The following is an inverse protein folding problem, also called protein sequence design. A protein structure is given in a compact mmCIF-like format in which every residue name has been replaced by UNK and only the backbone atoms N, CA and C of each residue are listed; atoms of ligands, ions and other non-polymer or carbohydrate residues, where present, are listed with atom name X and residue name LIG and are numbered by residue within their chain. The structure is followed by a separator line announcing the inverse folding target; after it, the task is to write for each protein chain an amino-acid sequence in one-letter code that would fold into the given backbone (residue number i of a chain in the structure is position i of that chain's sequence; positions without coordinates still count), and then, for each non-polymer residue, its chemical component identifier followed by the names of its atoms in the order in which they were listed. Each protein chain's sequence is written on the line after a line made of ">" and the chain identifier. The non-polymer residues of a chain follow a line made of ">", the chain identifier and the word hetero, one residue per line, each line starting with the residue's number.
data_IF_618758746977
#
_entry.id   IF_618758746977
#
_cell.length_a   1.000
_cell.length_b   1.000
_cell.length_c   1.000
_cell.angle_alpha   90.00
_cell.angle_beta   90.00
_cell.angle_gamma   90.00
#
_symmetry.space_group_name_H-M   'P 1'
#
loop_
_entity.id
_entity.type
_entity.pdbx_description
1 polymer ?
#
# COMPACT_ATOMS: atom_id res chain seq x y z
N UNK A 1 -20.17 3.54 84.10
CA UNK A 1 -19.72 3.98 82.53
C UNK A 1 -20.45 3.20 81.69
N UNK A 2 -21.56 3.48 80.86
CA UNK A 2 -22.67 3.16 80.26
C UNK A 2 -22.18 2.82 78.45
N UNK A 3 -21.96 1.85 78.38
CA UNK A 3 -21.48 1.63 76.47
C UNK A 3 -23.55 1.52 76.18
N UNK A 4 -24.11 2.75 75.28
CA UNK A 4 -24.47 2.83 74.39
C UNK A 4 -24.39 1.52 72.99
N UNK A 5 -24.86 0.82 72.62
CA UNK A 5 -25.31 -0.13 71.38
C UNK A 5 -26.37 0.73 70.78
N UNK A 6 -25.43 0.66 69.18
CA UNK A 6 -26.88 1.59 68.76
C UNK A 6 -26.83 0.26 67.64
N UNK A 7 -28.11 0.43 67.69
CA UNK A 7 -28.66 -0.75 65.98
C UNK A 7 -28.79 -0.15 65.33
N UNK A 8 -27.82 -0.37 64.18
CA UNK A 8 -27.65 0.03 62.42
C UNK A 8 -28.76 -0.79 62.03
N UNK A 9 -30.01 -0.46 61.97
CA UNK A 9 -31.02 -1.15 60.64
C UNK A 9 -29.92 -1.02 59.20
N UNK A 10 -30.32 -2.75 58.15
CA UNK A 10 -29.67 -2.13 56.70
C UNK A 10 -30.83 -2.76 56.62
N UNK A 11 -31.24 -1.37 55.56
CA UNK A 11 -32.23 -1.58 54.48
C UNK A 11 -31.24 -2.09 53.39
N UNK A 12 -31.84 -3.35 52.52
CA UNK A 12 -31.72 -4.04 51.69
C UNK A 12 -32.98 -3.78 50.77
N UNK A 13 -32.31 -2.91 49.51
CA UNK A 13 -32.47 -2.05 48.61
C UNK A 13 -32.97 -3.24 47.71
N UNK A 14 -33.47 -3.95 47.04
CA UNK A 14 -33.30 -4.80 46.11
C UNK A 14 -34.07 -4.28 44.42
N UNK A 15 -32.79 -3.94 43.91
CA UNK A 15 -32.35 -3.36 42.33
C UNK A 15 -32.92 -4.92 41.28
N UNK A 16 -34.02 -4.32 40.28
CA UNK A 16 -34.15 -5.24 39.28
C UNK A 16 -33.43 -5.97 38.28
N UNK A 17 -32.80 -6.76 38.61
CA UNK A 17 -32.93 -7.15 37.05
C UNK A 17 -33.49 -7.10 35.87
N UNK A 18 -32.74 -5.96 34.69
CA UNK A 18 -33.85 -6.28 33.73
C UNK A 18 -33.09 -5.53 32.79
N UNK A 19 -32.30 -5.58 32.43
CA UNK A 19 -31.78 -4.52 30.79
C UNK A 19 -30.41 -5.66 30.04
N UNK A 20 -31.75 -6.38 29.27
CA UNK A 20 -30.88 -7.53 27.78
C UNK A 20 -30.61 -6.54 27.24
N UNK A 21 -29.19 -6.26 26.86
CA UNK A 21 -28.27 -5.64 26.34
C UNK A 21 -28.56 -6.64 24.75
N UNK A 22 -29.60 -5.87 24.02
CA UNK A 22 -29.83 -6.06 22.35
C UNK A 22 -27.96 -5.57 21.65
N UNK A 23 -27.62 -6.39 21.37
CA UNK A 23 -26.15 -6.13 20.56
C UNK A 23 -27.13 -6.16 19.47
N UNK A 24 -27.26 -4.76 18.96
CA UNK A 24 -27.65 -4.40 17.35
C UNK A 24 -26.50 -4.02 16.58
N UNK A 25 -27.01 -5.69 15.66
CA UNK A 25 -25.73 -5.64 14.15
C UNK A 25 -26.20 -4.66 13.72
N UNK A 26 -24.69 -3.60 14.26
CA UNK A 26 -24.49 -2.57 13.00
C UNK A 26 -24.66 -3.30 11.85
N UNK A 27 -25.50 -2.71 10.63
CA UNK A 27 -25.26 -2.55 9.15
C UNK A 27 -24.69 -2.19 8.76
N UNK A 28 -23.56 -2.48 8.43
CA UNK A 28 -22.67 -2.18 7.79
C UNK A 28 -23.35 -0.78 6.53
N UNK A 29 -22.36 0.80 6.64
CA UNK A 29 -23.00 1.88 6.09
C UNK A 29 -22.80 1.52 4.46
N UNK A 30 -23.56 1.89 3.43
CA UNK A 30 -23.51 1.78 2.13
C UNK A 30 -22.19 2.22 1.29
N UNK A 31 -21.62 3.26 2.34
CA UNK A 31 -20.77 4.38 2.24
C UNK A 31 -19.02 3.41 2.03
N UNK A 32 -19.30 2.53 2.70
CA UNK A 32 -17.72 1.80 2.66
C UNK A 32 -18.39 0.57 1.74
N UNK A 33 -18.79 0.09 0.49
CA UNK A 33 -19.42 -0.78 0.04
C UNK A 33 -18.59 0.36 -1.68
N UNK A 34 -19.35 1.66 -1.72
CA UNK A 34 -18.97 2.42 -2.85
C UNK A 34 -17.29 2.59 -2.55
N UNK A 35 -16.51 2.92 -1.64
CA UNK A 35 -15.08 2.88 -2.10
C UNK A 35 -14.27 1.97 -1.95
N UNK A 36 -14.37 0.73 -1.62
CA UNK A 36 -14.11 -0.49 -1.84
C UNK A 36 -14.01 -1.05 -3.38
N UNK A 37 -15.32 -0.66 -4.27
CA UNK A 37 -15.46 -0.78 -5.15
C UNK A 37 -14.87 0.12 -5.91
N UNK A 38 -14.56 1.08 -5.93
CA UNK A 38 -13.59 2.11 -6.43
C UNK A 38 -12.45 1.93 -6.04
N UNK A 39 -11.77 1.63 -5.02
CA UNK A 39 -9.81 1.22 -4.85
C UNK A 39 -9.97 -0.03 -5.81
N UNK A 40 -10.94 -1.18 -5.66
CA UNK A 40 -10.52 -2.33 -6.58
C UNK A 40 -10.38 -1.85 -7.96
N UNK A 41 -10.95 -1.07 -8.38
CA UNK A 41 -10.92 -0.41 -10.29
C UNK A 41 -9.75 0.22 -10.44
N UNK A 42 -9.20 1.22 -9.44
CA UNK A 42 -8.56 1.90 -9.58
C UNK A 42 -7.43 0.74 -9.32
N UNK A 43 -6.45 0.13 -8.67
CA UNK A 43 -5.87 -1.15 -8.23
C UNK A 43 -5.97 -1.74 -9.43
N UNK A 44 -6.85 -2.37 -10.49
CA UNK A 44 -6.83 -2.98 -11.67
C UNK A 44 -6.38 -2.23 -12.60
N UNK A 45 -6.87 -0.84 -12.33
CA UNK A 45 -6.33 -0.12 -14.02
C UNK A 45 -4.60 0.20 -14.11
N UNK A 46 -3.74 -0.71 -12.77
CA UNK A 46 -2.97 -0.76 -12.84
C UNK A 46 -1.78 -1.04 -13.98
N UNK A 47 -2.41 -2.42 -14.44
CA UNK A 47 -2.19 -3.76 -15.17
C UNK A 47 -2.94 -4.15 -15.85
N UNK A 48 -2.15 -4.90 -17.42
CA UNK A 48 -3.66 -5.22 -18.46
C UNK A 48 -4.63 -6.36 -17.57
N UNK A 49 -5.69 -6.34 -18.26
CA UNK A 49 -6.42 -6.69 -17.93
C UNK A 49 -6.82 -8.53 -17.53
N UNK A 50 -6.11 -8.93 -18.17
CA UNK A 50 -5.50 -10.36 -18.22
C UNK A 50 -4.82 -10.87 -16.51
N UNK A 51 -3.97 -9.93 -15.63
CA UNK A 51 -3.22 -9.90 -14.79
C UNK A 51 -4.28 -9.32 -14.05
N UNK A 52 -5.13 -8.14 -13.88
CA UNK A 52 -5.72 -7.68 -13.07
C UNK A 52 -6.83 -8.57 -12.02
N UNK A 53 -7.31 -8.95 -13.53
CA UNK A 53 -8.60 -9.78 -12.99
C UNK A 53 -8.28 -10.80 -11.94
N UNK A 54 -7.27 -11.41 -11.95
CA UNK A 54 -6.93 -12.71 -11.78
C UNK A 54 -6.31 -11.98 -9.97
N UNK A 55 -5.65 -10.90 -9.95
CA UNK A 55 -4.35 -10.51 -9.18
C UNK A 55 -5.47 -10.35 -7.79
N UNK A 56 -4.30 -10.57 -6.63
CA UNK A 56 -5.07 -10.04 -5.25
C UNK A 56 -5.11 -8.16 -5.06
N UNK A 57 -6.31 -7.74 -4.74
CA UNK A 57 -6.51 -6.64 -4.69
C UNK A 57 -6.20 -5.55 -3.57
N UNK A 58 -5.03 -5.11 -2.84
CA UNK A 58 -4.76 -4.77 -1.49
C UNK A 58 -5.05 -3.46 -1.52
N UNK A 59 -5.00 -3.05 -0.09
CA UNK A 59 -4.57 -1.48 0.22
C UNK A 59 -4.08 -1.26 1.52
N UNK A 60 -2.88 -0.24 1.42
CA UNK A 60 -2.86 0.16 2.91
C UNK A 60 -3.49 0.74 3.98
N UNK A 61 -3.73 0.26 4.89
CA UNK A 61 -4.72 1.18 6.17
C UNK A 61 -3.98 2.32 6.39
N UNK A 62 -4.46 3.03 7.33
CA UNK A 62 -3.87 4.44 7.63
C UNK A 62 -3.06 3.76 9.08
N UNK A 63 -2.96 2.74 9.28
CA UNK A 63 -2.32 2.02 10.15
C UNK A 63 -0.83 1.34 9.44
N UNK A 64 -0.75 1.28 8.66
CA UNK A 64 0.17 0.61 7.89
C UNK A 64 0.07 -0.47 7.01
N UNK A 65 -0.87 -1.26 7.57
CA UNK A 65 -1.32 -2.28 7.13
C UNK A 65 -1.84 -2.66 6.00
N UNK A 66 -1.30 -3.82 5.07
CA UNK A 66 -1.98 -4.59 4.04
C UNK A 66 -3.09 -5.14 4.28
N UNK A 67 -4.42 -4.70 3.79
CA UNK A 67 -5.38 -5.26 3.70
C UNK A 67 -6.36 -5.39 2.89
N UNK A 68 -6.50 -7.17 2.64
CA UNK A 68 -7.20 -7.90 1.06
C UNK A 68 -8.37 -7.18 0.91
N UNK A 69 -8.58 -6.27 -0.22
CA UNK A 69 -10.22 -5.93 -0.35
C UNK A 69 -10.30 -7.37 -1.17
N UNK A 70 -9.65 -8.14 -2.34
CA UNK A 70 -10.47 -9.04 -2.58
C UNK A 70 -8.89 -10.17 -3.26
N UNK A 71 -9.34 -10.86 -2.81
CA UNK A 71 -8.19 -12.58 -3.19
C UNK A 71 -8.42 -12.91 -4.58
N UNK A 72 -6.64 -12.92 -4.76
CA UNK A 72 -6.12 -13.61 -6.18
C UNK A 72 -5.54 -14.75 -6.27
N UNK A 73 -5.27 -15.12 -7.42
CA UNK A 73 -4.87 -16.66 -7.65
C UNK A 73 -3.28 -16.61 -8.68
N UNK A 74 -2.93 -15.55 -9.61
CA UNK A 74 -1.74 -15.35 -10.04
C UNK A 74 -0.57 -15.14 -9.68
N UNK A 75 -0.38 -14.39 -8.36
CA UNK A 75 0.35 -14.31 -7.86
C UNK A 75 1.00 -12.49 -7.39
N UNK A 76 -0.01 -12.13 -8.33
CA UNK A 76 0.40 -10.56 -8.03
C UNK A 76 -0.66 -9.95 -7.52
N UNK A 77 -0.54 -8.83 -7.08
CA UNK A 77 -0.91 -7.93 -5.86
C UNK A 77 -0.79 -6.10 -6.27
N UNK A 78 -2.22 -5.82 -6.58
CA UNK A 78 -2.57 -4.80 -6.98
C UNK A 78 -3.13 -3.80 -5.95
N UNK A 79 -2.51 -2.68 -5.55
CA UNK A 79 -2.66 -1.56 -4.78
C UNK A 79 -3.40 -0.35 -5.79
N UNK A 80 -4.34 0.91 -5.07
CA UNK A 80 -5.24 1.63 -5.39
C UNK A 80 -4.28 2.87 -5.80
N UNK A 81 -4.78 3.67 -6.13
CA UNK A 81 -3.84 5.19 -6.27
C UNK A 81 -3.89 5.23 -4.81
N UNK A 82 -2.41 6.17 -4.73
CA UNK A 82 -2.34 7.35 -3.41
C UNK A 82 -3.06 8.45 -3.86
N UNK A 83 -3.94 8.81 -3.01
CA UNK A 83 -4.51 9.81 -3.34
C UNK A 83 -3.68 11.15 -3.02
N UNK A 84 -2.43 11.41 -2.20
CA UNK A 84 -1.57 11.95 -1.40
C UNK A 84 -0.42 12.50 -2.58
N UNK A 85 -0.34 12.03 -3.83
CA UNK A 85 0.60 12.03 -5.12
C UNK A 85 -0.16 12.96 -6.06
N UNK A 86 0.74 13.46 -6.88
CA UNK A 86 -0.23 14.61 -7.95
C UNK A 86 -0.55 14.16 -9.12
N UNK A 87 -0.65 12.51 -9.33
CA UNK A 87 -0.72 12.05 -10.69
C UNK A 87 -1.15 10.27 -10.12
N UNK A 88 -2.39 9.96 -10.84
CA UNK A 88 -2.23 8.56 -10.30
C UNK A 88 -1.21 7.66 -10.34
N UNK A 89 -1.40 6.63 -9.34
CA UNK A 89 0.00 5.72 -9.03
C UNK A 89 -0.32 4.64 -9.15
N UNK A 90 -1.29 3.54 -9.02
CA UNK A 90 -1.91 2.68 -8.68
C UNK A 90 -0.73 1.71 -9.50
N UNK A 91 -0.39 0.12 -8.26
CA UNK A 91 0.69 -0.40 -8.50
C UNK A 91 0.11 -1.69 -8.43
N UNK A 92 0.66 -3.00 -9.58
CA UNK A 92 0.31 -4.01 -9.40
C UNK A 92 1.72 -5.12 -9.57
N UNK A 93 2.17 -5.04 -8.72
CA UNK A 93 3.57 -6.12 -8.43
C UNK A 93 3.09 -7.63 -8.38
N UNK A 94 4.50 -8.88 -8.71
CA UNK A 94 4.37 -9.80 -8.59
C UNK A 94 5.21 -10.18 -6.39
N UNK A 95 5.15 -11.13 -6.73
CA UNK A 95 5.68 -11.56 -5.26
C UNK A 95 7.25 -10.94 -5.04
N UNK A 96 8.02 -10.94 -6.47
CA UNK A 96 9.44 -10.58 -5.99
C UNK A 96 9.54 -9.09 -5.57
N UNK A 97 8.53 -8.26 -6.38
CA UNK A 97 8.28 -7.21 -6.30
C UNK A 97 7.90 -6.89 -4.32
N UNK A 98 6.90 -7.76 -4.08
CA UNK A 98 6.52 -7.65 -2.67
C UNK A 98 7.61 -7.84 -1.66
N UNK A 99 8.56 -8.85 -1.63
CA UNK A 99 9.76 -8.95 -0.92
C UNK A 99 10.52 -7.61 -1.16
N UNK A 100 10.77 -6.79 -2.04
CA UNK A 100 11.51 -5.64 -2.42
C UNK A 100 10.58 -4.54 -1.31
N UNK A 101 9.64 -4.17 -1.93
CA UNK A 101 8.44 -3.38 -0.63
C UNK A 101 8.46 -3.66 0.37
N UNK A 102 8.75 -4.83 0.80
CA UNK A 102 8.67 -5.50 2.59
C UNK A 102 10.22 -4.94 2.87
N UNK A 103 10.93 -4.99 2.23
CA UNK A 103 12.62 -4.35 2.80
C UNK A 103 12.84 -2.78 2.58
N UNK A 104 11.98 -2.02 1.62
CA UNK A 104 11.95 -1.28 1.31
C UNK A 104 11.32 -0.45 2.44
N UNK A 105 9.92 -0.58 3.43
CA UNK A 105 9.43 -0.51 4.49
C UNK A 105 10.20 -0.52 5.47
N UNK A 106 10.48 -2.08 5.63
CA UNK A 106 11.71 -1.92 7.27
C UNK A 106 12.90 -1.26 6.51
N UNK A 107 13.45 -0.45 5.86
CA UNK A 107 14.77 0.32 5.36
C UNK A 107 15.99 -0.64 5.15
N UNK A 108 15.78 -1.71 4.63
CA UNK A 108 16.87 -2.71 4.61
C UNK A 108 16.74 -3.29 2.61
N UNK A 109 18.28 -3.40 2.64
CA UNK A 109 18.67 -3.91 1.57
C UNK A 109 17.91 -4.95 0.92
N UNK A 110 17.15 -5.00 -0.38
CA UNK A 110 16.10 -6.10 -0.67
C UNK A 110 16.66 -7.20 -0.85
N UNK A 111 16.41 -8.84 -0.41
CA UNK A 111 17.15 -9.54 -1.09
C UNK A 111 16.73 -10.49 -2.08
N UNK A 112 16.71 -10.33 -3.40
CA UNK A 112 15.99 -10.73 -4.79
C UNK A 112 16.40 -11.77 -4.99
N UNK A 113 16.03 -12.75 -5.07
CA UNK A 113 16.44 -13.90 -6.23
C UNK A 113 15.90 -14.42 -7.19
N UNK A 114 15.34 -13.47 -8.06
CA UNK A 114 14.80 -13.93 -9.01
C UNK A 114 14.47 -12.60 -9.69
N UNK A 115 14.23 -11.83 -10.95
CA UNK A 115 13.65 -11.27 -11.72
C UNK A 115 11.85 -10.89 -11.26
N UNK A 116 11.69 -9.91 -10.80
CA UNK A 116 10.04 -9.16 -10.27
C UNK A 116 9.71 -8.13 -11.56
N UNK A 117 8.66 -8.31 -11.27
CA UNK A 117 7.66 -7.45 -12.73
C UNK A 117 6.50 -6.59 -11.90
N UNK A 118 6.30 -5.46 -12.09
CA UNK A 118 5.11 -4.48 -11.68
C UNK A 118 4.55 -3.35 -13.24
N UNK A 119 3.60 -3.42 -13.00
CA UNK A 119 2.96 -2.35 -13.66
C UNK A 119 2.57 -1.37 -13.29
N UNK A 120 2.83 -0.06 -13.85
CA UNK A 120 1.90 0.97 -13.31
C UNK A 120 1.56 1.49 -14.70
N UNK A 121 0.52 1.43 -15.42
CA UNK A 121 0.19 1.69 -16.16
C UNK A 121 -0.95 3.05 -16.61
N UNK A 122 -1.09 3.20 -15.27
CA UNK A 122 -1.72 4.99 -14.92
C UNK A 122 -0.27 6.10 -15.32
N UNK A 123 0.67 5.46 -14.99
CA UNK A 123 1.48 6.51 -14.67
C UNK A 123 2.37 6.13 -12.97
N UNK A 124 3.45 6.80 -12.68
CA UNK A 124 3.70 7.31 -11.34
C UNK A 124 4.04 8.93 -11.00
N UNK A 125 4.10 9.03 -9.85
CA UNK A 125 4.31 10.52 -8.81
C UNK A 125 5.92 9.81 -8.29
N UNK A 126 6.57 9.98 -8.39
CA UNK A 126 7.68 9.83 -7.26
C UNK A 126 8.39 10.74 -6.72
N UNK A 127 8.69 11.21 -5.48
CA UNK A 127 9.22 12.47 -4.81
C UNK A 127 10.90 12.83 -5.32
N UNK A 128 11.41 11.17 -5.59
CA UNK A 128 13.05 11.41 -6.09
C UNK A 128 12.98 10.42 -7.36
N UNK A 129 14.28 10.30 -8.09
CA UNK A 129 14.68 9.76 -8.55
C UNK A 129 15.69 9.19 -8.29
N UNK A 130 16.46 9.61 -7.01
CA UNK A 130 17.89 8.88 -6.57
C UNK A 130 17.40 8.74 -5.07
N UNK A 131 16.36 9.22 -4.03
CA UNK A 131 16.25 8.54 -3.07
C UNK A 131 15.44 7.72 -2.43
N UNK A 132 15.19 6.35 -2.48
CA UNK A 132 14.33 5.84 -2.54
C UNK A 132 13.18 6.21 -1.25
N UNK A 133 13.25 6.70 -0.64
CA UNK A 133 12.82 7.36 1.12
C UNK A 133 12.09 8.90 1.21
N UNK A 134 12.25 9.48 -0.09
CA UNK A 134 12.17 10.88 0.02
C UNK A 134 10.19 10.64 -0.19
N UNK A 135 9.97 10.98 0.82
CA UNK A 135 8.13 11.67 1.18
C UNK A 135 7.59 12.91 0.23
N UNK A 136 8.48 13.63 0.01
CA UNK A 136 8.28 14.99 -1.03
C UNK A 136 9.15 15.10 -1.79
N UNK A 137 9.76 16.04 -3.05
CA UNK A 137 10.67 16.71 -3.71
C UNK A 137 11.18 17.23 -2.90
N UNK A 138 12.32 17.07 -3.21
CA UNK A 138 13.34 18.23 -2.23
C UNK A 138 13.44 19.81 -2.51
N UNK A 139 13.92 20.83 -1.93
CA UNK A 139 13.68 22.36 -2.46
C UNK A 139 14.13 22.86 -3.75
N UNK A 140 13.03 23.20 -4.34
CA UNK A 140 13.45 23.62 -6.11
C UNK A 140 13.24 22.56 -6.69
N UNK A 141 12.84 21.19 -6.65
CA UNK A 141 12.69 20.29 -6.97
C UNK A 141 11.38 19.69 -7.53
N UNK A 142 10.66 19.26 -8.34
CA UNK A 142 9.38 18.79 -9.04
C UNK A 142 9.41 17.05 -8.97
N UNK A 143 7.69 16.75 -8.27
CA UNK A 143 7.49 15.46 -8.66
C UNK A 143 8.46 14.40 -10.26
N UNK A 144 9.17 13.77 -9.78
CA UNK A 144 9.34 12.86 -11.09
C UNK A 144 7.76 11.78 -11.41
N UNK A 145 7.76 12.79 -12.32
CA UNK A 145 6.00 11.99 -13.25
C UNK A 145 6.80 11.27 -14.39
N UNK A 146 6.53 9.70 -14.31
CA UNK A 146 6.37 8.81 -14.88
C UNK A 146 5.62 8.47 -15.93
N UNK A 147 4.97 8.68 -17.20
CA UNK A 147 3.89 8.01 -17.92
C UNK A 147 3.92 6.43 -17.42
N UNK A 148 2.85 5.74 -18.11
CA UNK A 148 2.20 4.47 -18.75
C UNK A 148 4.18 3.87 -18.34
N UNK A 149 4.18 2.74 -17.59
CA UNK A 149 5.26 1.82 -17.40
C UNK A 149 5.06 0.53 -16.71
N UNK A 150 6.35 -0.25 -17.31
CA UNK A 150 6.68 -1.41 -16.83
C UNK A 150 7.67 -1.59 -15.85
N UNK A 151 7.83 -2.21 -14.12
CA UNK A 151 9.25 -1.68 -13.84
C UNK A 151 9.68 -3.20 -13.67
N UNK A 152 10.77 -3.53 -13.88
CA UNK A 152 11.61 -4.43 -13.59
C UNK A 152 13.16 -4.69 -12.32
N UNK A 153 12.60 -5.92 -11.61
CA UNK A 153 13.54 -5.47 -10.50
C UNK A 153 14.43 -6.97 -10.92
N UNK A 154 16.01 -6.70 -10.32
CA UNK A 154 16.97 -8.39 -10.26
C UNK A 154 18.23 -8.46 -9.35
N UNK A 155 18.37 -9.74 -9.54
CA UNK A 155 18.89 -10.09 -8.09
C UNK A 155 20.16 -9.08 -8.33
N UNK A 156 20.99 -9.08 -9.16
CA UNK A 156 21.98 -7.56 -8.97
C UNK A 156 21.88 -6.62 -9.58
N UNK A 157 21.47 -5.56 -8.85
CA UNK A 157 20.93 -4.18 -9.25
C UNK A 157 22.42 -3.97 -9.89
N UNK A 158 23.74 -4.02 -9.78
CA UNK A 158 24.57 -3.82 -10.86
C UNK A 158 24.61 -3.79 -12.22
N UNK A 159 23.34 -4.97 -12.63
CA UNK A 159 23.12 -5.09 -14.11
C UNK A 159 22.20 -4.24 -15.02
N UNK A 160 21.98 -3.36 -13.98
CA UNK A 160 21.20 -2.06 -14.48
C UNK A 160 22.42 -1.03 -14.69
N UNK A 161 23.62 -0.80 -14.53
CA UNK A 161 24.31 -0.18 -14.65
C UNK A 161 24.82 0.44 -15.91
N UNK A 162 24.05 -0.11 -17.02
CA UNK A 162 24.14 0.06 -18.35
C UNK A 162 23.31 1.36 -19.32
N UNK A 163 22.10 1.01 -17.93
CA UNK A 163 20.58 2.28 -18.63
C UNK A 163 21.50 3.40 -17.74
N UNK A 164 20.65 4.66 -18.70
CA UNK A 164 20.35 5.82 -17.81
C UNK A 164 20.01 5.85 -16.91
N UNK A 165 20.13 6.60 -16.10
CA UNK A 165 19.04 7.30 -15.22
C UNK A 165 18.28 8.51 -14.86
N UNK A 166 18.18 9.46 -16.02
CA UNK A 166 17.66 10.20 -16.64
C UNK A 166 16.03 9.76 -16.87
N UNK A 167 14.84 9.89 -16.10
CA UNK A 167 13.07 9.95 -16.86
C UNK A 167 13.25 10.83 -18.00
N UNK A 168 13.84 11.39 -18.54
CA UNK A 168 13.84 12.11 -20.00
C UNK A 168 14.74 11.60 -20.90
N UNK A 169 15.31 10.31 -20.36
CA UNK A 169 15.73 9.63 -22.19
C UNK A 169 15.26 8.85 -23.14
N UNK A 170 13.89 9.20 -22.57
CA UNK A 170 12.44 9.09 -23.86
C UNK A 170 12.55 7.40 -24.03
N UNK A 171 13.83 6.18 -23.45
CA UNK A 171 13.42 5.12 -23.37
C UNK A 171 13.77 4.50 -21.83
N UNK A 172 14.00 3.43 -21.74
CA UNK A 172 14.26 2.38 -20.27
C UNK A 172 15.23 3.38 -19.43
N UNK A 173 15.03 3.56 -18.03
CA UNK A 173 15.44 4.04 -17.28
C UNK A 173 15.64 3.66 -16.15
N UNK A 174 17.17 4.11 -14.92
CA UNK A 174 17.05 3.19 -13.48
C UNK A 174 16.99 4.42 -12.83
N UNK A 175 15.71 4.31 -12.16
CA UNK A 175 15.04 4.55 -10.75
C UNK A 175 16.33 4.05 -9.52
N UNK A 176 16.25 4.94 -9.04
CA UNK A 176 16.83 4.77 -7.73
C UNK A 176 18.77 4.14 -7.92
N UNK A 177 19.30 4.46 -9.28
CA UNK A 177 20.37 3.97 -9.33
C UNK A 177 21.53 4.45 -9.00
N UNK A 178 22.69 3.23 -7.99
CA UNK A 178 23.47 2.99 -7.58
C UNK A 178 23.15 2.93 -5.87
N UNK A 179 21.21 2.62 -5.83
CA UNK A 179 21.23 2.40 -4.18
C UNK A 179 20.59 0.56 -4.63
N UNK A 180 20.53 -0.34 -3.39
CA UNK A 180 20.02 -1.37 -3.86
C UNK A 180 18.76 -1.59 -4.16
N UNK A 181 17.97 -0.30 -4.17
CA UNK A 181 16.68 -0.20 -4.49
C UNK A 181 16.48 0.14 -6.07
N UNK A 182 17.52 -0.09 -6.89
CA UNK A 182 17.80 0.25 -8.46
C UNK A 182 16.75 -0.57 -8.87
N UNK A 183 16.04 -0.17 -9.86
CA UNK A 183 15.28 -1.07 -10.91
C UNK A 183 14.96 -0.31 -12.16
N UNK A 184 14.42 -1.31 -13.35
CA UNK A 184 14.50 -0.85 -13.99
C UNK A 184 13.40 -0.15 -14.63
N UNK A 185 12.94 1.33 -15.51
CA UNK A 185 11.36 1.86 -15.57
C UNK A 185 11.35 1.19 -17.11
N UNK A 186 10.29 0.41 -17.51
CA UNK A 186 10.01 0.61 -19.12
C UNK A 186 9.29 0.98 -19.78
N UNK A 187 9.58 2.25 -20.28
CA UNK A 187 7.91 2.92 -20.79
C UNK A 187 7.00 2.00 -21.50
N UNK A 188 5.78 2.45 -21.16
CA UNK A 188 4.70 1.36 -22.11
C UNK A 188 3.96 2.52 -23.38
N UNK A 189 4.31 2.08 -24.37
CA UNK A 189 3.58 3.10 -25.25
C UNK A 189 2.32 2.32 -26.35
#
# INVERSE_FOLDING_TARGET
>A
MSLKMGVVLLVIAALPLGAQEQAGKAKAAPAAKGNAAAKIASAMSAAPSRIASAATIAEISADGKIVTLRAGTNGFTCFPDDPHTPAPDPICADKAWGQWFEAWMAKKPPMIKQVGIAYMLMGSSDASNTDPFAMKPAAGQSWVVTPAHTMVIVPDPKQLDAYPSDPKSGGPFVMFKGTPYAHLMVPAH
#
